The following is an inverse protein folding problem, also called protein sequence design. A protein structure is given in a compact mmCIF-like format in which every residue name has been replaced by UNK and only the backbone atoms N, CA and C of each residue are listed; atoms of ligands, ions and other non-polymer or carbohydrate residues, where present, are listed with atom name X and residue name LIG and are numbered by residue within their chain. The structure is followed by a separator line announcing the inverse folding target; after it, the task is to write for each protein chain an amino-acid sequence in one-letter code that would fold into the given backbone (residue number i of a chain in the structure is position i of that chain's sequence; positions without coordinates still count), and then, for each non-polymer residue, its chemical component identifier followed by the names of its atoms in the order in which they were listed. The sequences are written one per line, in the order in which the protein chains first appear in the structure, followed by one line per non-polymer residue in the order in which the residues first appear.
data_IF_223266999390
#
_entry.id   IF_223266999390
#
_cell.length_a   1.000
_cell.length_b   1.000
_cell.length_c   1.000
_cell.angle_alpha   90.00
_cell.angle_beta   90.00
_cell.angle_gamma   90.00
#
_symmetry.space_group_name_H-M   'P 1'
#
loop_
_entity.id
_entity.type
_entity.pdbx_description
1 polymer ?
#
# COMPACT_ATOMS: atom_id res chain seq x y z
N UNK A 1 -8.35 7.15 -2.89
CA UNK A 1 -8.67 5.45 -2.71
C UNK A 1 -7.65 5.30 -1.60
N UNK A 2 -8.01 4.21 -0.45
CA UNK A 2 -7.71 3.88 0.43
C UNK A 2 -6.63 2.78 -0.39
N UNK A 3 -5.55 2.15 0.55
CA UNK A 3 -5.63 0.84 0.15
C UNK A 3 -5.06 0.29 1.73
N UNK A 4 -5.23 -0.96 1.77
CA UNK A 4 -4.45 -1.84 2.94
C UNK A 4 -2.88 -1.55 2.88
N UNK A 5 -2.16 -1.17 4.28
CA UNK A 5 -0.64 -1.61 4.27
C UNK A 5 -0.04 -2.79 4.09
N UNK A 6 -0.81 -3.57 4.23
CA UNK A 6 -0.28 -5.13 4.43
C UNK A 6 -0.96 -5.74 2.83
N UNK A 7 -1.49 -4.86 1.66
CA UNK A 7 -1.33 -5.20 0.46
C UNK A 7 -0.11 -4.54 -0.18
N UNK A 8 0.36 -3.31 0.26
CA UNK A 8 1.39 -2.96 -0.05
C UNK A 8 2.90 -3.52 0.49
N UNK A 9 2.75 -4.54 1.72
CA UNK A 9 4.14 -5.06 2.17
C UNK A 9 3.91 -6.12 1.50
N UNK A 10 2.58 -6.49 0.94
CA UNK A 10 2.74 -7.71 0.33
C UNK A 10 3.54 -8.09 -1.10
N UNK A 11 2.78 -6.65 -1.82
CA UNK A 11 3.46 -6.12 -2.99
C UNK A 11 5.14 -6.08 -2.84
N UNK A 12 5.24 -5.42 -2.09
CA UNK A 12 6.77 -5.06 -2.07
C UNK A 12 7.42 -6.88 -1.91
N UNK A 13 7.35 -7.24 -1.08
CA UNK A 13 7.77 -8.41 -0.67
C UNK A 13 7.48 -9.41 -1.64
N UNK A 14 6.73 -9.38 -2.31
CA UNK A 14 6.67 -10.06 -3.82
C UNK A 14 7.62 -10.07 -4.80
N UNK A 15 8.55 -9.14 -4.83
CA UNK A 15 9.45 -8.08 -5.83
C UNK A 15 10.56 -7.91 -4.89
N UNK A 16 10.69 -8.94 -4.10
CA UNK A 16 11.79 -9.03 -3.15
C UNK A 16 12.32 -7.60 -2.48
N UNK A 17 11.52 -6.93 -2.10
CA UNK A 17 11.71 -5.56 -1.43
C UNK A 17 11.53 -5.46 -0.03
N UNK A 18 12.67 -6.66 0.53
CA UNK A 18 11.83 -6.91 1.86
C UNK A 18 12.04 -5.86 2.80
N UNK A 19 13.35 -5.37 2.87
CA UNK A 19 13.37 -4.20 3.56
C UNK A 19 12.67 -2.97 3.76
N UNK A 20 11.94 -2.47 2.15
CA UNK A 20 11.24 -1.30 1.87
C UNK A 20 9.81 -1.73 2.51
N UNK A 21 9.38 -3.60 2.60
CA UNK A 21 7.96 -3.76 3.37
C UNK A 21 7.91 -3.94 4.51
N UNK A 22 9.39 -3.71 5.13
CA UNK A 22 9.67 -4.08 7.06
C UNK A 22 9.69 -2.50 7.29
N UNK A 23 10.12 -1.25 6.32
CA UNK A 23 10.10 -0.15 6.65
C UNK A 23 7.99 0.53 6.41
N UNK A 24 7.70 -0.14 5.59
CA UNK A 24 6.01 0.27 5.32
C UNK A 24 5.29 -0.36 6.27
N UNK A 25 5.67 -1.63 7.17
CA UNK A 25 5.06 -1.85 8.49
C UNK A 25 5.47 -1.11 9.68
N UNK A 26 6.36 -0.75 9.55
CA UNK A 26 6.82 0.56 10.77
C UNK A 26 5.91 1.43 10.83
N UNK A 27 6.34 1.92 9.43
CA UNK A 27 6.00 3.72 9.27
C UNK A 27 4.57 3.86 8.78
N UNK A 28 3.85 3.16 8.10
CA UNK A 28 2.74 3.28 7.17
C UNK A 28 1.43 3.01 8.14
N UNK A 29 -0.06 4.25 8.60
CA UNK A 29 -0.78 3.35 9.35
C UNK A 29 -1.56 2.47 8.29
N UNK A 30 -2.66 1.51 9.18
CA UNK A 30 -2.97 0.53 8.30
C UNK A 30 -3.48 0.54 6.99
N UNK A 31 -4.01 2.26 6.90
CA UNK A 31 -4.55 2.30 5.89
C UNK A 31 -3.80 3.69 5.19
N UNK A 32 -3.83 3.70 4.10
CA UNK A 32 -2.62 4.26 3.29
C UNK A 32 -3.65 4.85 2.41
N UNK A 33 -3.89 6.33 1.82
CA UNK A 33 -4.91 7.24 1.06
C UNK A 33 -3.46 7.04 -0.19
N UNK A 34 -3.54 6.66 -1.14
CA UNK A 34 -2.96 6.54 -2.27
C UNK A 34 -2.85 7.80 -3.08
N UNK A 35 -3.81 8.87 -3.17
CA UNK A 35 -3.84 9.75 -3.68
C UNK A 35 -2.93 11.05 -2.71
N UNK A 36 -3.30 10.70 -1.42
CA UNK A 36 -2.66 12.07 -0.45
C UNK A 36 -1.03 11.37 -0.38
N UNK A 37 -0.45 10.18 -1.15
CA UNK A 37 0.98 9.59 -1.19
C UNK A 37 1.33 9.23 -2.33
N UNK A 38 1.14 9.95 -3.54
CA UNK A 38 1.24 9.43 -4.43
C UNK A 38 2.56 9.32 -4.52
N UNK A 39 3.59 10.36 -4.13
CA UNK A 39 4.94 10.63 -4.12
C UNK A 39 5.70 9.51 -3.45
N UNK A 40 5.34 9.28 -2.44
CA UNK A 40 5.48 7.86 -1.55
C UNK A 40 5.97 6.68 -2.56
N UNK A 41 4.51 6.52 -2.97
CA UNK A 41 4.06 5.67 -3.91
C UNK A 41 4.82 5.47 -5.19
N UNK A 42 5.02 6.26 -5.64
CA UNK A 42 5.86 6.27 -6.92
C UNK A 42 7.59 5.94 -6.53
N UNK A 43 8.26 6.46 -5.07
CA UNK A 43 9.57 6.15 -4.61
C UNK A 43 9.32 4.57 -4.59
N UNK A 44 8.30 4.37 -3.89
CA UNK A 44 8.37 2.74 -3.71
C UNK A 44 7.79 1.72 -5.50
N UNK A 45 7.93 2.33 -6.32
CA UNK A 45 7.70 2.19 -7.82
C UNK A 45 6.45 0.60 -7.38
N UNK A 46 5.49 1.65 -6.68
CA UNK A 46 3.80 0.17 -6.70
C UNK A 46 3.35 0.83 -8.28
N UNK A 47 2.69 -0.35 -8.67
CA UNK A 47 1.61 -0.33 -9.49
C UNK A 47 0.10 -0.10 -8.81
N UNK A 48 -0.29 1.09 -8.67
CA UNK A 48 -1.35 0.93 -7.75
C UNK A 48 -3.03 0.04 -8.49
N UNK A 49 -2.84 -0.29 -9.52
CA UNK A 49 -3.66 -0.86 -10.64
C UNK A 49 -3.47 -2.81 -10.07
N UNK A 50 -2.80 -2.74 -9.57
CA UNK A 50 -2.34 -4.28 -8.72
C UNK A 50 -2.81 -4.07 -7.62
N UNK A 51 -3.40 -3.31 -6.87
CA UNK A 51 -3.94 -3.15 -5.32
C UNK A 51 -5.26 -2.95 -5.08
N UNK A 52 -5.78 -3.88 -4.06
CA UNK A 52 -7.32 -3.47 -4.14
C UNK A 52 -7.57 -2.52 -3.10
N UNK A 53 -8.65 -1.38 -3.61
CA UNK A 53 -8.90 -0.33 -2.85
C UNK A 53 -9.52 -1.16 -1.76
N UNK A 54 -9.66 -0.28 -0.28
CA UNK A 54 -10.32 -0.33 0.37
C UNK A 54 -11.46 -0.23 0.42
N UNK A 55 -12.58 -1.11 0.11
CA UNK A 55 -14.13 -1.14 0.23
C UNK A 55 -14.50 -0.64 1.10
N UNK A 56 -15.38 0.39 0.90
CA UNK A 56 -16.01 0.50 2.26
C UNK A 56 -16.98 -0.19 2.33
N UNK A 57 -17.42 -1.10 3.30
CA UNK A 57 -18.28 -2.09 3.59
C UNK A 57 -19.39 -1.83 3.02
N UNK A 58 -19.80 -2.36 1.62
CA UNK A 58 -21.22 -2.02 1.62
C UNK A 58 -22.38 -2.38 2.64
N UNK A 59 -22.77 -0.99 2.72
CA UNK A 59 -24.04 -0.77 3.49
C UNK A 59 -25.15 -1.78 2.95
N UNK A 60 -25.40 -2.71 4.03
CA UNK A 60 -26.17 -3.64 3.67
C UNK A 60 -27.83 -3.10 4.47
#
# INVERSE_FOLDING_TARGET
MLIHKDDITAALRARGQDDRADWVQRTLPDQVDAARNDGLLKLLDLDLTTMRPIEEPAKS
#
